data_IF_186459036455
#
_entry.id   IF_186459036455
#
_cell.length_a   1.000
_cell.length_b   1.000
_cell.length_c   1.000
_cell.angle_alpha   90.00
_cell.angle_beta   90.00
_cell.angle_gamma   90.00
#
_symmetry.space_group_name_H-M   'P 1'
#
loop_
_entity.id
_entity.type
_entity.pdbx_description
1 polymer ?
#
# COMPACT_ATOMS: atom_id res chain seq x y z
N UNK A 1 -1.34 -3.58 3.00
CA UNK A 1 -2.45 -4.12 2.57
C UNK A 1 -3.36 -3.26 3.94
N UNK A 2 -4.80 -2.90 3.32
CA UNK A 2 -5.90 -2.89 4.39
C UNK A 2 -6.15 -3.19 5.72
N UNK A 3 -5.75 -4.78 5.51
CA UNK A 3 -5.93 -5.78 6.36
C UNK A 3 -4.85 -5.70 7.80
N UNK A 4 -3.32 -5.09 7.18
CA UNK A 4 -2.30 -4.92 8.30
C UNK A 4 -2.48 -3.21 9.04
N UNK A 5 -3.22 -2.54 8.51
CA UNK A 5 -3.87 -1.16 8.89
C UNK A 5 -4.10 -1.61 10.19
N UNK A 6 -4.74 -2.77 10.47
CA UNK A 6 -5.46 -3.17 12.18
C UNK A 6 -3.90 -3.28 12.57
N UNK A 7 -3.15 -3.67 12.27
CA UNK A 7 -1.68 -3.73 13.71
C UNK A 7 -1.54 -2.21 14.21
N UNK A 8 -1.24 -2.31 15.45
CA UNK A 8 -0.90 -1.23 16.45
C UNK A 8 0.25 -0.49 15.37
N UNK A 9 1.61 -1.36 15.38
CA UNK A 9 2.63 -0.60 14.78
C UNK A 9 2.29 0.11 13.75
N UNK A 10 1.68 -0.34 12.68
CA UNK A 10 0.92 0.51 11.60
C UNK A 10 0.09 1.58 11.55
N UNK A 11 -0.35 2.05 12.58
CA UNK A 11 -1.29 3.10 13.01
C UNK A 11 -0.46 4.25 14.03
N UNK A 12 0.22 2.83 15.05
CA UNK A 12 1.24 4.02 16.20
C UNK A 12 1.92 4.96 15.54
N UNK A 13 2.65 5.25 14.54
CA UNK A 13 3.59 6.17 14.00
C UNK A 13 3.03 7.00 13.14
N UNK A 14 1.75 7.12 12.75
CA UNK A 14 1.56 8.27 11.28
C UNK A 14 0.97 9.37 11.69
N UNK A 15 1.06 9.71 13.28
CA UNK A 15 1.16 10.83 13.63
C UNK A 15 2.28 12.06 13.31
N UNK A 16 3.02 10.91 13.44
CA UNK A 16 4.47 11.21 13.58
C UNK A 16 4.79 11.70 12.45
N UNK A 17 4.73 11.71 11.27
CA UNK A 17 5.21 12.06 10.13
C UNK A 17 4.29 13.13 9.78
N UNK A 18 3.49 13.36 10.45
CA UNK A 18 2.69 14.40 10.22
C UNK A 18 3.31 16.09 10.91
N UNK A 19 4.02 15.46 11.90
CA UNK A 19 4.27 16.53 12.89
C UNK A 19 5.60 16.99 12.73
N UNK A 20 6.47 15.83 12.23
CA UNK A 20 7.39 16.19 11.14
C UNK A 20 7.85 16.94 9.64
N UNK A 21 6.51 17.58 9.56
CA UNK A 21 6.37 17.92 7.82
C UNK A 21 6.74 16.83 6.38
N UNK A 22 6.95 15.81 6.58
CA UNK A 22 7.70 14.67 6.04
C UNK A 22 6.22 14.54 4.62
N UNK A 23 6.88 15.85 3.89
CA UNK A 23 6.29 16.08 2.54
C UNK A 23 5.88 14.97 1.21
N UNK A 24 7.40 14.56 1.77
CA UNK A 24 7.89 13.74 0.63
C UNK A 24 7.98 12.32 0.66
N UNK A 25 6.65 11.68 1.56
CA UNK A 25 6.63 11.08 2.25
C UNK A 25 4.85 10.50 1.96
N UNK A 26 5.02 9.49 1.14
CA UNK A 26 3.91 9.11 0.16
C UNK A 26 3.33 7.39 0.76
N UNK A 27 2.13 7.29 1.07
CA UNK A 27 1.94 5.90 1.59
C UNK A 27 0.84 5.82 0.42
N UNK A 28 0.92 4.20 0.20
CA UNK A 28 -0.22 4.15 -1.06
C UNK A 28 -0.55 2.43 -0.04
N UNK A 29 -1.92 2.33 0.58
CA UNK A 29 -2.82 1.58 0.79
C UNK A 29 -3.75 0.92 -0.41
N UNK A 30 -2.86 -0.37 0.00
CA UNK A 30 -3.67 -1.25 -1.26
C UNK A 30 -5.19 -1.79 -0.78
N UNK A 31 -6.34 -1.24 -0.84
CA UNK A 31 -7.42 -1.60 -0.14
C UNK A 31 -8.56 -2.79 -1.18
N UNK A 32 -7.71 -3.97 -0.85
CA UNK A 32 -8.81 -4.94 -1.44
C UNK A 32 -10.26 -5.35 -0.39
N UNK A 33 -10.48 -4.74 0.97
CA UNK A 33 -11.20 -5.52 1.39
C UNK A 33 -11.17 -6.50 1.97
N UNK A 34 -10.32 -7.35 1.68
CA UNK A 34 -9.70 -9.25 2.03
C UNK A 34 -9.03 -9.67 3.27
N UNK A 35 -8.85 -9.96 4.14
CA UNK A 35 -8.17 -10.88 4.46
C UNK A 35 -7.90 -11.90 4.29
N UNK A 36 -6.81 -12.99 4.54
CA UNK A 36 -7.12 -14.13 3.89
C UNK A 36 -8.61 -15.13 3.90
N UNK A 37 -9.69 -15.30 4.91
CA UNK A 37 -10.57 -15.68 4.92
C UNK A 37 -11.99 -15.04 4.89
N UNK A 38 -11.76 -13.65 5.27
CA UNK A 38 -13.08 -12.75 4.62
C UNK A 38 -12.78 -11.24 4.47
N UNK A 39 -13.75 -10.22 4.66
CA UNK A 39 -13.53 -9.02 4.65
C UNK A 39 -12.67 -8.48 5.90
N UNK A 40 -12.12 -7.65 5.28
CA UNK A 40 -11.32 -6.86 6.67
C UNK A 40 -12.47 -6.00 7.72
N UNK A 41 -13.89 -5.44 6.93
CA UNK A 41 -15.23 -4.79 7.63
C UNK A 41 -15.57 -5.79 7.14
N UNK A 42 -16.92 -6.81 7.70
CA UNK A 42 -17.99 -7.26 6.54
C UNK A 42 -18.97 -6.31 6.73
N UNK A 43 -19.23 -5.89 7.87
CA UNK A 43 -20.34 -4.65 7.86
C UNK A 43 -20.23 -3.19 8.26
N UNK A 44 -18.58 -2.76 8.03
CA UNK A 44 -18.59 -1.46 7.98
C UNK A 44 -17.26 -0.99 6.74
N UNK A 45 -16.57 -0.16 6.57
CA UNK A 45 -16.20 0.39 5.63
C UNK A 45 -14.60 1.09 5.67
N UNK A 46 -13.80 -0.31 5.66
CA UNK A 46 -12.56 0.21 6.16
C UNK A 46 -11.31 1.58 5.33
N UNK A 47 -12.48 1.63 4.02
CA UNK A 47 -11.59 3.21 3.33
C UNK A 47 -11.93 4.10 3.76
N UNK A 48 -13.12 4.20 4.23
CA UNK A 48 -13.38 5.54 5.09
C UNK A 48 -13.24 5.84 6.86
N UNK A 49 -12.48 4.56 7.19
CA UNK A 49 -12.37 4.32 8.60
C UNK A 49 -10.43 4.83 8.63
N UNK A 50 -9.56 4.69 7.56
CA UNK A 50 -8.39 4.64 7.19
C UNK A 50 -8.50 6.13 6.80
N UNK A 51 -9.54 6.60 5.99
CA UNK A 51 -9.35 8.01 5.44
C UNK A 51 -9.66 9.64 6.87
N UNK A 52 -10.59 8.64 7.67
CA UNK A 52 -11.36 9.11 8.73
C UNK A 52 -9.40 9.01 9.82
N UNK A 53 -9.05 8.11 9.81
CA UNK A 53 -7.80 7.93 10.91
C UNK A 53 -6.41 9.16 10.34
N UNK A 54 -6.08 9.02 8.91
CA UNK A 54 -4.87 9.52 8.06
C UNK A 54 -5.45 11.43 8.21
N UNK A 55 -6.79 11.72 8.00
CA UNK A 55 -6.97 13.13 8.15
C UNK A 55 -6.79 13.38 9.59
N UNK A 56 -7.24 12.57 10.58
CA UNK A 56 -6.99 13.38 11.92
C UNK A 56 -5.47 13.16 12.47
N UNK A 57 -4.64 12.35 11.49
CA UNK A 57 -3.69 12.37 11.96
C UNK A 57 -2.55 13.16 11.34
N UNK A 58 -3.44 14.22 10.42
CA UNK A 58 -2.62 15.54 9.34
C UNK A 58 -2.04 15.01 8.24
N UNK A 59 -2.42 14.06 7.48
CA UNK A 59 -2.01 13.68 6.59
C UNK A 59 -3.05 14.25 5.30
N UNK A 60 -2.77 14.55 4.23
CA UNK A 60 -2.98 14.68 3.22
C UNK A 60 -3.85 12.75 2.44
N UNK A 61 -4.98 13.15 2.03
CA UNK A 61 -5.46 11.84 1.73
C UNK A 61 -6.10 11.55 0.06
N UNK A 62 -5.70 10.97 -0.36
CA UNK A 62 -6.16 10.56 -1.82
C UNK A 62 -6.80 9.05 -2.11
N UNK A 63 -7.92 9.40 -2.00
CA UNK A 63 -8.99 8.16 -2.49
C UNK A 63 -8.85 7.81 -4.16
N UNK A 64 -8.42 6.34 -3.98
CA UNK A 64 -8.31 6.20 -5.39
C UNK A 64 -9.58 5.08 -5.33
N UNK A 65 -11.14 5.28 -5.52
CA UNK A 65 -12.19 3.71 -5.52
C UNK A 65 -12.62 3.54 -6.95
N UNK A 66 -13.16 4.51 -7.68
CA UNK A 66 -13.74 4.23 -9.00
C UNK A 66 -12.59 4.55 -10.23
N UNK A 67 -12.78 3.66 -11.04
CA UNK A 67 -12.41 3.67 -12.22
C UNK A 67 -12.72 4.02 -13.86
N UNK A 68 -12.19 4.51 -14.15
CA UNK A 68 -12.40 5.18 -15.70
C UNK A 68 -14.15 5.18 -16.10
N UNK A 69 -14.63 3.88 -16.06
CA UNK A 69 -15.50 3.11 -16.65
C UNK A 69 -17.06 3.46 -15.82
N UNK A 70 -16.58 4.16 -14.66
CA UNK A 70 -17.52 4.64 -13.41
C UNK A 70 -18.12 6.11 -14.09
N UNK A 71 -17.33 6.84 -14.52
CA UNK A 71 -17.11 8.30 -15.37
C UNK A 71 -18.24 8.65 -15.93
N UNK A 72 -18.72 8.24 -16.56
CA UNK A 72 -20.13 8.08 -17.52
C UNK A 72 -21.36 8.31 -16.50
N UNK A 73 -21.74 7.15 -15.79
CA UNK A 73 -22.27 7.03 -14.85
C UNK A 73 -22.50 7.51 -13.51
N UNK A 74 -21.56 8.14 -13.21
CA UNK A 74 -21.18 9.39 -12.24
C UNK A 74 -21.79 10.73 -12.54
N UNK A 75 -21.76 10.95 -14.08
CA UNK A 75 -21.48 11.85 -15.09
C UNK A 75 -23.03 12.69 -15.11
N UNK A 76 -23.94 10.80 -15.34
CA UNK A 76 -25.32 10.95 -15.22
C UNK A 76 -26.22 11.09 -14.07
N UNK A 77 -25.02 11.02 -13.08
CA UNK A 77 -25.79 10.97 -11.49
C UNK A 77 -26.58 12.29 -11.16
N UNK A 78 -27.28 12.72 -11.37
CA UNK A 78 -27.69 14.41 -11.51
C UNK A 78 -28.47 14.36 -9.90
N UNK A 79 -28.85 13.41 -9.36
CA UNK A 79 -29.55 13.42 -8.40
C UNK A 79 -28.35 13.02 -7.34
N UNK A 80 -27.59 12.80 -7.42
CA UNK A 80 -26.87 11.90 -6.44
C UNK A 80 -26.96 10.75 -5.71
N UNK A 81 -27.71 9.79 -6.85
CA UNK A 81 -28.41 8.48 -6.10
C UNK A 81 -27.71 7.25 -6.22
N UNK A 82 -27.06 7.51 -7.29
CA UNK A 82 -25.52 6.22 -7.58
C UNK A 82 -24.66 6.80 -6.45
N UNK A 83 -24.04 7.76 -6.13
CA UNK A 83 -23.21 8.20 -5.14
C UNK A 83 -23.48 8.05 -4.09
N UNK A 84 -24.82 8.26 -3.20
CA UNK A 84 -25.66 7.90 -2.09
C UNK A 84 -25.70 6.60 -1.77
N UNK A 85 -26.01 5.26 -3.15
CA UNK A 85 -26.03 4.58 -3.13
C UNK A 85 -24.61 3.69 -2.43
N UNK A 86 -23.53 3.63 -3.46
CA UNK A 86 -22.05 3.72 -2.77
C UNK A 86 -21.87 4.15 -1.76
N UNK A 87 -22.33 5.33 -0.87
CA UNK A 87 -21.35 5.72 0.54
C UNK A 87 -22.16 4.91 0.90
N UNK A 88 -23.40 3.94 0.99
CA UNK A 88 -24.46 3.31 1.87
C UNK A 88 -23.87 1.50 1.76
N UNK A 89 -23.37 1.69 0.70
CA UNK A 89 -23.19 -0.23 0.68
C UNK A 89 -21.41 -0.39 1.70
N UNK A 90 -21.91 -1.86 2.68
CA UNK A 90 -20.64 -2.28 3.42
C UNK A 90 -19.50 -2.87 2.15
N UNK A 91 -18.59 -3.09 3.08
CA UNK A 91 -17.50 -3.67 2.65
C UNK A 91 -17.85 -5.04 1.90
N UNK A 92 -18.61 -6.23 2.59
CA UNK A 92 -19.07 -7.14 2.78
C UNK A 92 -19.70 -7.20 1.45
N UNK A 93 -20.71 -6.02 1.12
CA UNK A 93 -21.80 -6.13 -0.14
C UNK A 93 -20.72 -5.44 -1.44
N UNK A 94 -20.10 -4.84 -0.94
CA UNK A 94 -19.19 -4.53 -2.20
C UNK A 94 -18.49 -5.46 -2.57
N UNK A 95 -17.72 -6.42 -1.94
CA UNK A 95 -17.12 -7.67 -2.64
C UNK A 95 -17.97 -8.58 -3.32
N UNK A 96 -19.13 -8.65 -2.95
CA UNK A 96 -20.00 -9.68 -3.46
C UNK A 96 -20.49 -8.96 -4.70
N UNK A 97 -20.38 -8.27 -5.21
CA UNK A 97 -20.32 -7.41 -6.68
C UNK A 97 -19.65 -7.65 -7.39
N UNK A 98 -18.17 -7.78 -7.14
CA UNK A 98 -17.43 -8.19 -7.91
C UNK A 98 -17.44 -10.05 -8.35
N UNK A 99 -17.46 -10.86 -6.91
CA UNK A 99 -17.33 -11.87 -6.82
C UNK A 99 -18.33 -13.05 -7.66
N UNK A 100 -19.59 -11.88 -7.44
CA UNK A 100 -21.08 -12.83 -8.07
C UNK A 100 -21.41 -12.85 -9.65
N UNK A 101 -20.56 -11.30 -10.10
CA UNK A 101 -20.95 -10.96 -11.88
C UNK A 101 -21.44 -9.76 -11.62
N UNK A 102 -21.61 -9.52 -13.05
CA UNK A 102 -22.55 -8.22 -13.96
C UNK A 102 -23.89 -8.32 -12.94
N UNK A 103 -24.41 -9.76 -13.28
CA UNK A 103 -26.06 -10.14 -13.02
C UNK A 103 -26.65 -10.02 -11.83
N UNK A 104 -25.79 -10.42 -11.22
CA UNK A 104 -25.73 -9.78 -9.56
C UNK A 104 -25.80 -8.80 -8.88
N UNK A 105 -24.63 -7.90 -9.33
CA UNK A 105 -24.71 -6.37 -9.58
C UNK A 105 -25.68 -5.76 -9.76
N UNK A 106 -26.28 -5.58 -11.30
CA UNK A 106 -27.75 -5.63 -11.90
C UNK A 106 -28.71 -5.42 -10.85
N UNK A 107 -28.84 -6.60 -10.55
CA UNK A 107 -30.25 -6.83 -9.38
C UNK A 107 -29.97 -6.19 -8.06
N UNK A 108 -29.41 -6.69 -7.38
CA UNK A 108 -28.72 -6.41 -5.83
C UNK A 108 -27.95 -5.50 -5.40
N UNK A 109 -27.18 -4.16 -6.64
CA UNK A 109 -26.91 -3.23 -6.46
C UNK A 109 -27.74 -1.99 -6.99
N UNK A 110 -28.07 -2.00 -8.51
CA UNK A 110 -28.34 -0.92 -9.63
C UNK A 110 -29.79 -1.13 -9.21
N UNK A 111 -30.43 -2.31 -9.45
CA UNK A 111 -32.17 -2.78 -9.18
C UNK A 111 -32.13 -2.37 -7.72
N UNK A 112 -31.93 -1.73 -6.98
CA UNK A 112 -32.08 -1.15 -5.27
C UNK A 112 -32.96 0.15 -5.86
N UNK A 113 -32.66 0.99 -7.06
CA UNK A 113 -33.14 1.81 -7.19
C UNK A 113 -33.81 1.99 -8.72
N UNK A 114 -34.91 2.62 -9.62
CA UNK A 114 -35.58 1.80 -11.07
C UNK A 114 -34.66 3.13 -11.62
N UNK A 115 -33.98 4.27 -11.22
CA UNK A 115 -33.33 4.84 -12.21
C UNK A 115 -32.16 4.85 -11.77
N UNK A 116 -31.82 3.85 -11.25
CA UNK A 116 -30.68 3.50 -11.05
C UNK A 116 -30.36 2.02 -11.87
N UNK A 117 -31.41 1.10 -11.89
CA UNK A 117 -31.57 -0.04 -12.81
C UNK A 117 -32.19 0.49 -14.52
N UNK A 118 -32.81 1.33 -14.71
CA UNK A 118 -32.45 2.71 -16.14
C UNK A 118 -31.37 3.05 -16.64
N UNK A 119 -30.68 3.37 -16.05
CA UNK A 119 -29.00 3.68 -16.35
C UNK A 119 -28.24 2.90 -16.34
N UNK A 120 -28.62 1.53 -16.10
CA UNK A 120 -27.54 0.93 -17.14
C UNK A 120 -27.94 -0.35 -17.68
N UNK A 121 -29.52 0.27 -18.45
CA UNK A 121 -29.75 -0.53 -18.90
C UNK A 121 -29.94 -1.37 -20.38
N UNK A 122 -28.78 -0.29 -21.03
CA UNK A 122 -28.23 -0.49 -22.19
C UNK A 122 -26.58 -1.17 -22.15
N UNK A 123 -26.14 -1.01 -20.62
CA UNK A 123 -25.25 -2.09 -20.34
C UNK A 123 -25.48 -4.10 -20.35
N UNK A 124 -24.41 -4.65 -21.07
CA UNK A 124 -24.16 -5.78 -20.75
C UNK A 124 -24.00 -6.84 -19.41
N UNK A 125 -24.29 -7.63 -18.64
CA UNK A 125 -23.51 -7.72 -17.53
C UNK A 125 -22.17 -8.02 -17.31
N UNK A 126 -21.83 -8.41 -18.47
CA UNK A 126 -20.32 -8.33 -18.52
C UNK A 126 -19.58 -7.41 -18.79
N UNK A 127 -20.53 -6.23 -19.42
CA UNK A 127 -19.99 -4.80 -18.64
C UNK A 127 -19.78 -3.78 -17.48
N UNK A 128 -21.17 -4.75 -17.18
CA UNK A 128 -21.41 -4.28 -15.86
C UNK A 128 -19.99 -4.62 -14.82
N UNK A 129 -19.80 -5.99 -14.94
CA UNK A 129 -18.77 -6.86 -14.45
C UNK A 129 -17.08 -6.18 -14.52
N UNK A 130 -17.42 -5.64 -16.07
CA UNK A 130 -15.84 -4.89 -16.41
C UNK A 130 -15.97 -3.30 -15.53
N UNK A 131 -17.04 -2.83 -14.67
CA UNK A 131 -16.76 -1.72 -14.10
C UNK A 131 -15.50 -1.87 -13.12
N UNK A 132 -14.20 -0.89 -13.49
CA UNK A 132 -13.42 -1.03 -13.04
C UNK A 132 -12.86 -0.89 -12.04
N UNK A 133 -12.10 -0.94 -11.03
CA UNK A 133 -11.49 -0.65 -9.43
C UNK A 133 -10.66 0.64 -9.70
N UNK A 134 -10.10 1.89 -8.87
CA UNK A 134 -9.49 2.86 -9.15
C UNK A 134 -8.41 2.32 -9.31
N UNK A 135 -7.51 1.28 -8.28
CA UNK A 135 -6.41 1.17 -7.80
C UNK A 135 -5.74 0.17 -9.30
N UNK A 136 -6.85 -0.30 -9.88
CA UNK A 136 -6.88 -0.77 -11.25
C UNK A 136 -7.08 -0.15 -12.43
N UNK A 137 -6.73 1.37 -12.78
CA UNK A 137 -6.70 2.03 -13.46
C UNK A 137 -5.81 2.83 -13.94
N UNK A 138 -5.11 2.80 -14.69
CA UNK A 138 -3.63 3.52 -14.81
C UNK A 138 -3.69 4.92 -14.97
N UNK A 139 -4.56 5.07 -15.49
CA UNK A 139 -4.81 7.16 -14.91
C UNK A 139 -4.82 7.70 -13.82
N UNK A 140 -5.73 6.69 -13.02
CA UNK A 140 -6.37 7.34 -11.64
C UNK A 140 -5.25 7.16 -10.65
N UNK A 141 -4.58 5.96 -10.88
CA UNK A 141 -2.81 5.95 -10.30
C UNK A 141 -2.45 6.52 -10.42
N UNK A 142 -1.84 6.90 -11.90
CA UNK A 142 -1.11 8.20 -12.33
C UNK A 142 -1.53 9.79 -11.97
N UNK A 143 -2.67 9.89 -11.96
CA UNK A 143 -3.06 11.56 -11.23
C UNK A 143 -3.24 11.06 -9.99
N UNK A 144 -3.40 10.38 -9.53
CA UNK A 144 -3.12 10.29 -7.71
C UNK A 144 -1.50 10.75 -7.70
N UNK A 145 -0.83 9.91 -7.89
CA UNK A 145 0.57 9.43 -8.00
C UNK A 145 1.55 11.17 -7.95
N UNK A 146 0.72 11.91 -9.21
CA UNK A 146 1.13 13.06 -9.84
C UNK A 146 0.43 14.44 -8.65
N UNK A 147 -0.51 14.12 -8.04
CA UNK A 147 -1.06 14.84 -7.20
C UNK A 147 -0.40 14.53 -5.40
N UNK A 148 -0.11 13.49 -5.46
CA UNK A 148 0.50 13.64 -3.79
C UNK A 148 2.19 13.98 -4.21
N UNK A 149 2.73 13.59 -5.12
CA UNK A 149 3.92 14.44 -5.73
C UNK A 149 4.09 15.97 -5.61
N UNK A 150 3.10 16.75 -5.67
CA UNK A 150 3.08 18.22 -6.15
C UNK A 150 2.52 18.66 -4.86
N UNK A 151 2.07 17.84 -3.82
CA UNK A 151 1.62 17.97 -2.28
C UNK A 151 2.66 18.53 -1.74
N UNK A 152 2.74 19.63 -0.61
CA UNK A 152 3.77 20.06 0.24
C UNK A 152 3.13 20.49 1.38
N UNK A 153 3.97 20.06 2.75
CA UNK A 153 3.97 20.59 3.91
C UNK A 153 2.64 19.45 4.89
N UNK A 154 2.47 18.44 3.98
CA UNK A 154 2.20 17.28 4.98
C UNK A 154 2.67 16.18 4.04
N UNK A 155 2.40 14.70 4.99
CA UNK A 155 2.87 13.49 4.10
C UNK A 155 1.51 12.88 3.04
N UNK A 156 1.50 12.30 2.20
CA UNK A 156 0.21 11.53 1.62
C UNK A 156 0.01 10.22 1.71
N UNK A 157 -1.30 10.02 1.64
CA UNK A 157 -1.42 8.89 1.74
C UNK A 157 -2.73 8.32 0.38
N UNK A 158 -2.53 7.28 -0.34
CA UNK A 158 -3.40 6.89 -1.02
C UNK A 158 -4.44 5.86 -0.57
N UNK A 159 -5.32 6.20 -0.85
CA UNK A 159 -6.43 4.74 -0.63
C UNK A 159 -6.57 4.31 -1.85
N UNK A 160 -5.96 3.31 -2.63
CA UNK A 160 -5.92 2.52 -3.52
C UNK A 160 -6.95 1.79 -3.87
N UNK A 161 -8.54 1.68 -4.11
CA UNK A 161 -9.30 0.21 -4.46
C UNK A 161 -8.95 -0.62 -5.10
N UNK A 162 -8.65 -1.95 -4.58
CA UNK A 162 -8.42 -2.90 -5.73
C UNK A 162 -9.47 -4.14 -5.35
N UNK A 163 -8.98 -5.24 -6.27
CA UNK A 163 -9.80 -6.42 -6.55
C UNK A 163 -8.48 -7.66 -5.68
N UNK A 164 -8.89 -8.43 -4.96
CA UNK A 164 -7.91 -9.21 -4.62
C UNK A 164 -7.67 -10.27 -5.70
N UNK A 165 -6.80 -10.71 -6.15
CA UNK A 165 -6.84 -11.72 -7.73
C UNK A 165 -6.74 -11.31 -8.77
N UNK A 166 -7.01 -9.50 -9.11
CA UNK A 166 -7.34 -8.88 -10.25
C UNK A 166 -6.26 -9.20 -11.30
N UNK A 167 -7.26 -9.94 -12.38
CA UNK A 167 -6.73 -10.19 -13.47
C UNK A 167 -6.75 -11.72 -13.43
N UNK A 168 -7.00 -12.74 -12.39
CA UNK A 168 -7.38 -14.07 -12.58
C UNK A 168 -8.63 -14.39 -13.28
N UNK A 169 -9.33 -13.60 -13.58
CA UNK A 169 -10.48 -14.00 -14.39
C UNK A 169 -11.63 -14.78 -13.14
N UNK A 170 -12.91 -15.15 -13.28
CA UNK A 170 -14.02 -16.13 -12.80
C UNK A 170 -12.93 -17.57 -12.50
N UNK A 171 -12.50 -18.06 -13.53
CA UNK A 171 -11.82 -19.48 -12.77
C UNK A 171 -10.66 -19.09 -12.42
N UNK A 172 -9.67 -18.22 -12.31
CA UNK A 172 -8.68 -17.91 -11.26
C UNK A 172 -9.76 -17.38 -10.15
N UNK A 173 -10.72 -17.33 -9.72
CA UNK A 173 -10.98 -16.95 -8.28
C UNK A 173 -10.98 -15.57 -7.98
N UNK A 174 -11.12 -14.85 -9.09
CA UNK A 174 -10.99 -13.06 -8.55
C UNK A 174 -11.99 -12.78 -8.07
N UNK A 175 -11.49 -11.98 -6.93
CA UNK A 175 -12.35 -11.52 -6.05
C UNK A 175 -12.98 -12.45 -4.90
N UNK A 176 -12.34 -13.61 -5.29
CA UNK A 176 -12.84 -14.69 -3.80
C UNK A 176 -11.70 -15.00 -2.95
N UNK A 177 -11.88 -15.37 -2.14
CA UNK A 177 -10.61 -15.72 -0.57
C UNK A 177 -9.76 -16.74 -0.99
N UNK A 178 -10.77 -18.13 -1.95
CA UNK A 178 -9.65 -18.82 -2.47
C UNK A 178 -8.08 -18.48 -3.16
N UNK A 179 -8.18 -17.30 -3.84
CA UNK A 179 -7.62 -16.97 -4.36
C UNK A 179 -5.99 -16.84 -3.52
N UNK A 180 -6.10 -16.32 -2.30
CA UNK A 180 -4.84 -16.89 -1.18
C UNK A 180 -4.15 -17.89 -1.42
N UNK A 181 -5.29 -18.84 -1.55
CA UNK A 181 -3.86 -20.25 -1.56
C UNK A 181 -4.08 -20.94 -2.51
N UNK A 182 -3.96 -19.91 -3.92
CA UNK A 182 -4.07 -20.49 -5.02
C UNK A 182 -2.69 -20.75 -5.48
N UNK A 183 -2.31 -21.86 -5.84
CA UNK A 183 -0.88 -22.13 -5.74
C UNK A 183 -0.66 -22.13 -7.35
N UNK A 184 -1.55 -22.41 -8.35
CA UNK A 184 -1.25 -23.23 -9.66
C UNK A 184 -2.72 -22.35 -10.42
N UNK A 185 -2.71 -21.64 -11.50
CA UNK A 185 -3.64 -21.73 -12.30
C UNK A 185 -3.35 -22.48 -13.38
N UNK A 186 -4.65 -23.24 -13.88
CA UNK A 186 -4.95 -24.48 -15.46
C UNK A 186 -5.01 -23.52 -16.09
N UNK A 187 -5.08 -24.68 -17.26
CA UNK A 187 -4.55 -23.89 -18.81
C UNK A 187 -5.37 -22.75 -19.38
N UNK A 188 -6.56 -23.22 -18.71
CA UNK A 188 -7.85 -21.97 -18.90
C UNK A 188 -7.76 -20.70 -18.65
N UNK A 189 -7.15 -20.74 -17.31
CA UNK A 189 -6.96 -19.63 -16.24
C UNK A 189 -6.21 -18.49 -16.78
N UNK A 190 -5.15 -19.57 -17.46
CA UNK A 190 -3.67 -18.55 -17.86
C UNK A 190 -3.95 -17.76 -19.20
N UNK A 191 -5.21 -18.83 -20.16
CA UNK A 191 -5.48 -18.13 -21.41
C UNK A 191 -6.07 -16.85 -20.91
N UNK A 192 -7.06 -16.88 -19.87
CA UNK A 192 -7.77 -15.63 -19.62
C UNK A 192 -7.03 -14.71 -19.07
N UNK A 193 -6.14 -14.75 -18.23
CA UNK A 193 -5.25 -13.95 -18.03
C UNK A 193 -4.09 -13.66 -18.96
N UNK A 194 -3.71 -14.19 -20.23
CA UNK A 194 -2.62 -13.48 -21.26
C UNK A 194 -3.67 -12.75 -22.03
N UNK A 195 -5.07 -13.26 -22.08
CA UNK A 195 -5.89 -12.70 -23.24
C UNK A 195 -6.38 -11.02 -22.62
N UNK A 196 -6.61 -11.21 -21.60
CA UNK A 196 -6.89 -10.27 -20.90
C UNK A 196 -5.92 -8.83 -20.60
N UNK A 197 -4.86 -9.03 -20.98
CA UNK A 197 -3.85 -8.62 -20.77
C UNK A 197 -2.82 -8.04 -22.04
N UNK A 198 -3.48 -9.06 -22.79
CA UNK A 198 -2.33 -8.86 -24.82
C UNK A 198 -1.29 -9.37 -24.10
N UNK A 199 -0.78 -10.68 -23.25
CA UNK A 199 0.46 -11.13 -23.24
C UNK A 199 0.88 -11.33 -24.80
N UNK A 200 1.61 -11.30 -25.58
CA UNK A 200 2.32 -12.16 -26.58
C UNK A 200 3.05 -12.96 -26.64
N UNK A 201 1.70 -14.03 -25.60
CA UNK A 201 2.70 -15.62 -25.82
C UNK A 201 1.56 -16.74 -26.12
N UNK A 202 1.83 -17.61 -27.53
CA UNK A 202 1.17 -18.69 -28.27
C UNK A 202 0.49 -19.71 -27.27
N UNK A 203 -0.83 -19.93 -27.41
CA UNK A 203 -1.71 -21.23 -27.15
C UNK A 203 -0.31 -22.53 -27.36
N UNK A 204 0.63 -22.65 -27.70
CA UNK A 204 1.51 -24.03 -27.74
C UNK A 204 2.38 -24.09 -26.73
N UNK A 205 2.83 -22.37 -26.20
CA UNK A 205 3.70 -22.19 -25.33
C UNK A 205 3.52 -21.75 -23.88
N UNK A 206 1.99 -21.46 -23.81
CA UNK A 206 1.57 -21.13 -22.51
C UNK A 206 1.63 -21.78 -21.63
N UNK A 207 1.68 -23.21 -21.41
CA UNK A 207 1.95 -24.07 -20.56
C UNK A 207 3.01 -24.66 -20.02
N UNK A 208 4.13 -23.68 -20.70
CA UNK A 208 5.44 -23.17 -20.37
C UNK A 208 5.56 -22.27 -19.32
N UNK A 209 4.66 -21.48 -19.19
CA UNK A 209 4.96 -19.99 -19.08
C UNK A 209 6.33 -19.32 -19.01
N UNK A 210 6.55 -19.03 -20.24
CA UNK A 210 7.69 -18.19 -20.47
C UNK A 210 7.77 -17.06 -20.13
N UNK A 211 8.82 -16.31 -19.42
CA UNK A 211 8.92 -14.78 -19.31
C UNK A 211 8.92 -13.87 -20.36
N UNK A 212 7.55 -13.37 -20.82
CA UNK A 212 7.70 -11.88 -21.69
C UNK A 212 8.44 -11.16 -21.09
N UNK A 213 9.42 -10.68 -21.95
CA UNK A 213 10.58 -9.58 -21.85
C UNK A 213 9.85 -8.56 -23.15
N UNK A 214 9.27 -7.20 -23.22
CA UNK A 214 9.43 -6.31 -24.06
C UNK A 214 10.63 -6.04 -25.06
N UNK A 215 10.66 -5.65 -26.10
CA UNK A 215 11.60 -6.10 -27.23
C UNK A 215 12.78 -4.68 -26.42
N UNK A 216 14.31 -4.69 -26.39
CA UNK A 216 14.97 -3.58 -25.75
C UNK A 216 14.88 -1.79 -26.45
N UNK A 217 14.29 -2.16 -27.91
CA UNK A 217 14.05 -1.06 -28.69
C UNK A 217 12.84 -0.19 -28.65
N UNK A 218 11.25 -1.53 -27.92
CA UNK A 218 10.65 -1.38 -27.46
C UNK A 218 10.17 0.59 -26.67
N UNK A 219 8.83 1.20 -26.97
CA UNK A 219 8.36 2.27 -26.45
C UNK A 219 8.49 2.80 -24.88
N UNK A 220 8.09 1.26 -24.48
CA UNK A 220 7.77 0.87 -23.03
C UNK A 220 9.41 1.20 -22.28
N UNK A 221 10.47 0.84 -23.25
CA UNK A 221 11.48 -0.30 -23.08
C UNK A 221 12.92 1.40 -22.57
N UNK A 222 12.30 2.07 -23.50
CA UNK A 222 12.78 3.27 -23.83
C UNK A 222 12.88 4.62 -22.55
N UNK A 223 10.87 4.45 -22.48
CA UNK A 223 10.86 5.30 -21.67
C UNK A 223 11.18 4.82 -20.33
N UNK A 224 10.91 3.65 -19.72
CA UNK A 224 11.34 3.12 -18.81
C UNK A 224 13.00 3.30 -18.18
N UNK A 225 13.97 3.59 -19.39
CA UNK A 225 15.47 4.03 -19.22
C UNK A 225 15.46 4.68 -19.04
N UNK A 226 15.12 5.90 -19.31
CA UNK A 226 15.03 7.08 -19.75
C UNK A 226 14.94 7.70 -18.81
N UNK A 227 13.58 7.25 -18.36
CA UNK A 227 13.26 7.96 -16.64
C UNK A 227 13.89 7.35 -15.37
N UNK A 228 14.84 6.05 -15.49
CA UNK A 228 15.75 5.54 -14.73
C UNK A 228 16.97 6.72 -14.83
N UNK A 229 17.80 6.76 -16.19
CA UNK A 229 18.85 7.49 -16.30
C UNK A 229 18.43 9.22 -15.28
N UNK A 230 17.64 9.89 -15.61
CA UNK A 230 16.91 11.18 -14.95
C UNK A 230 17.57 11.12 -13.78
N UNK A 231 17.00 9.86 -13.06
CA UNK A 231 16.93 10.01 -11.30
C UNK A 231 18.04 9.34 -11.37
N UNK A 232 19.75 9.22 -12.11
CA UNK A 232 20.64 8.87 -11.50
C UNK A 232 21.19 7.19 -11.74
N UNK A 233 19.91 6.58 -12.30
CA UNK A 233 20.71 4.83 -12.80
C UNK A 233 19.58 4.49 -11.80
N UNK A 234 19.96 2.99 -11.72
CA UNK A 234 19.37 2.31 -11.12
C UNK A 234 19.43 2.24 -9.88
N UNK A 235 18.58 1.68 -8.66
CA UNK A 235 18.52 1.90 -6.98
C UNK A 235 18.41 -0.02 -6.78
N UNK A 236 18.67 -0.09 -5.92
CA UNK A 236 19.72 0.65 -4.79
C UNK A 236 21.13 0.06 -5.46
N UNK A 237 21.83 1.21 -5.62
CA UNK A 237 23.47 1.15 -5.98
C UNK A 237 24.13 1.06 -4.49
N UNK A 238 24.18 -0.38 -4.43
CA UNK A 238 25.27 -0.87 -3.00
C UNK A 238 26.63 -0.23 -2.98
N UNK A 239 26.93 0.05 -2.16
CA UNK A 239 28.64 0.70 -1.92
C UNK A 239 29.10 -0.08 -0.84
N UNK A 240 30.23 -0.49 -0.55
CA UNK A 240 31.04 -0.93 0.32
C UNK A 240 32.19 0.15 0.79
N UNK A 241 31.99 1.43 0.21
CA UNK A 241 32.72 2.45 0.34
C UNK A 241 32.74 3.34 1.49
N UNK A 242 31.79 2.60 2.72
CA UNK A 242 31.63 3.24 3.88
C UNK A 242 33.07 3.81 4.33
N UNK A 243 33.39 5.13 5.24
CA UNK A 243 34.46 5.27 5.79
C UNK A 243 34.64 4.50 6.84
N UNK A 244 35.95 3.86 7.54
CA UNK A 244 35.54 2.74 8.60
C UNK A 244 35.33 3.58 9.84
N UNK A 245 34.71 3.41 10.79
CA UNK A 245 34.65 3.57 11.66
C UNK A 245 35.43 3.48 13.08
N UNK A 246 36.32 4.51 13.41
CA UNK A 246 37.39 4.24 14.23
C UNK A 246 36.61 4.02 15.70
N UNK A 247 36.61 3.20 15.93
CA UNK A 247 36.00 2.57 17.75
C UNK A 247 36.93 3.08 18.75
N UNK A 248 36.28 3.48 20.08
CA UNK A 248 37.48 4.03 21.08
C UNK A 248 38.22 2.68 21.68
N UNK A 249 39.20 3.03 22.29
CA UNK A 249 39.33 2.25 22.45
C UNK A 249 39.29 1.73 24.05
N UNK A 250 40.06 0.58 24.42
CA UNK A 250 39.52 0.03 25.67
C UNK A 250 39.51 0.93 26.56
N UNK A 251 40.81 1.60 26.96
CA UNK A 251 41.21 2.54 27.92
C UNK A 251 40.05 3.86 27.86
N UNK A 252 39.14 3.81 26.82
CA UNK A 252 37.98 4.90 27.38
C UNK A 252 37.19 4.54 28.15
N UNK A 253 36.63 2.83 28.75
CA UNK A 253 35.84 2.20 29.48
C UNK A 253 36.26 2.06 30.65
N UNK A 254 38.02 2.42 31.19
CA UNK A 254 38.57 1.51 32.23
C UNK A 254 37.61 1.85 33.59
N UNK A 255 37.01 3.01 33.51
CA UNK A 255 36.42 3.14 34.56
C UNK A 255 34.96 2.22 35.02
N UNK A 256 34.28 1.75 33.93
CA UNK A 256 33.75 0.62 33.84
C UNK A 256 34.08 -0.84 33.96
N UNK A 257 35.47 -0.77 33.96
CA UNK A 257 36.23 -1.91 33.99
C UNK A 257 37.11 -2.48 35.06
N UNK A 258 37.58 -1.25 36.08
CA UNK A 258 37.73 -1.45 37.15
C UNK A 258 36.43 -1.64 38.21
N UNK A 259 36.79 -1.64 39.04
CA UNK A 259 35.70 -2.36 40.65
C UNK A 259 35.00 -0.75 40.67
N UNK A 260 33.38 -0.91 40.91
CA UNK A 260 33.03 0.25 41.31
C UNK A 260 32.93 0.42 43.03
N UNK A 261 34.21 0.04 43.50
CA UNK A 261 34.20 -0.25 45.30
C UNK A 261 33.31 -0.44 46.02
N UNK A 262 33.12 0.28 46.82
CA UNK A 262 31.94 -0.28 47.78
C UNK A 262 30.43 0.06 47.20
N UNK A 263 30.24 1.19 45.87
CA UNK A 263 29.19 1.60 45.93
C UNK A 263 28.64 0.58 44.77
N UNK A 264 27.01 -0.08 45.09
CA UNK A 264 26.24 -0.67 44.09
C UNK A 264 25.90 0.06 43.27
N UNK A 265 26.26 -0.52 41.79
CA UNK A 265 25.55 -0.07 40.61
C UNK A 265 24.80 -0.92 40.05
N UNK A 266 23.47 -0.65 39.25
CA UNK A 266 22.72 -1.44 38.61
C UNK A 266 23.50 -1.65 37.49
N UNK A 267 23.08 -2.64 36.66
CA UNK A 267 23.43 -3.22 35.24
C UNK A 267 22.90 -1.46 34.40
N UNK A 268 21.84 -1.64 34.93
CA UNK A 268 21.15 0.17 33.69
C UNK A 268 22.57 1.00 34.12
N UNK A 269 22.51 1.24 35.17
CA UNK A 269 23.58 2.74 35.20
C UNK A 269 25.02 2.59 35.38
N UNK A 270 25.33 0.97 34.91
CA UNK A 270 26.55 0.54 34.36
C UNK A 270 26.43 1.28 32.60
N UNK A 271 25.65 0.64 32.22
CA UNK A 271 24.70 0.78 30.68
C UNK A 271 25.00 2.05 30.03
N UNK A 272 23.95 3.10 31.19
CA UNK A 272 23.78 4.51 30.51
C UNK A 272 25.04 5.17 30.92
N UNK A 273 26.28 4.80 31.98
CA UNK A 273 27.30 5.35 31.95
C UNK A 273 27.99 4.98 30.70
N UNK A 274 28.37 3.96 29.91
CA UNK A 274 28.86 3.42 29.12
C UNK A 274 28.23 4.48 28.00
N UNK A 275 26.98 4.39 28.14
CA UNK A 275 26.41 5.18 26.45
C UNK A 275 27.06 7.37 26.28
N UNK A 276 27.04 7.27 28.06
CA UNK A 276 28.17 8.49 28.06
C UNK A 276 28.68 8.71 27.73
N UNK A 277 29.84 7.56 27.51
CA UNK A 277 31.50 7.55 27.39
C UNK A 277 31.18 7.69 25.45
N UNK A 278 30.12 6.63 24.80
CA UNK A 278 30.01 6.48 23.33
C UNK A 278 29.65 7.98 22.90
N UNK A 279 28.66 8.59 23.58
CA UNK A 279 28.29 10.05 23.01
C UNK A 279 29.26 11.10 23.39
N UNK A 280 29.99 10.95 24.31
CA UNK A 280 31.62 11.89 24.21
C UNK A 280 32.00 11.59 23.39
N UNK A 281 32.73 10.48 22.63
CA UNK A 281 33.46 10.01 21.86
C UNK A 281 33.27 10.92 20.48
N UNK A 282 34.74 12.07 20.21
CA UNK A 282 34.80 12.35 18.96
C UNK A 282 34.45 12.04 17.65
N UNK A 283 34.85 10.76 17.48
CA UNK A 283 34.38 9.65 16.25
C UNK A 283 33.24 9.26 16.41
N UNK A 284 32.43 8.75 16.89
CA UNK A 284 31.65 7.91 17.08
C UNK A 284 30.23 8.49 17.03
N UNK A 285 30.60 9.40 18.29
CA UNK A 285 29.51 10.27 19.32
C UNK A 285 28.44 10.52 17.87
N UNK A 286 28.65 11.37 17.53
CA UNK A 286 27.09 11.70 16.55
C UNK A 286 26.49 10.83 15.45
N UNK A 287 27.13 9.40 15.87
CA UNK A 287 26.40 7.93 15.30
C UNK A 287 25.74 6.89 16.17
N UNK A 288 25.91 7.57 17.49
CA UNK A 288 24.99 7.14 18.85
C UNK A 288 23.92 7.58 18.86
N UNK A 289 22.71 6.91 18.33
CA UNK A 289 21.88 7.67 19.09
C UNK A 289 20.49 6.74 19.86
N UNK A 290 20.48 7.11 20.77
CA UNK A 290 19.87 6.74 21.71
C UNK A 290 18.51 6.57 21.92
N UNK A 291 17.39 5.08 21.84
CA UNK A 291 16.17 5.68 21.50
C UNK A 291 15.71 5.08 22.61
N UNK A 292 14.87 6.27 23.50
CA UNK A 292 13.85 6.04 25.08
C UNK A 292 12.70 6.20 24.96
N UNK A 293 11.90 5.16 25.48
CA UNK A 293 10.56 5.23 25.41
C UNK A 293 9.62 6.32 26.03
N UNK A 294 10.18 7.02 27.28
CA UNK A 294 9.84 7.77 27.88
C UNK A 294 10.70 7.86 29.97
N UNK A 295 11.27 6.77 29.76
CA UNK A 295 11.52 6.96 31.20
C UNK A 295 13.29 7.42 31.58
N UNK A 296 13.69 8.21 30.57
CA UNK A 296 15.24 8.67 30.56
C UNK A 296 15.75 9.17 31.82
N UNK A 297 14.97 9.93 32.67
CA UNK A 297 15.11 10.56 33.98
C UNK A 297 15.59 9.75 35.39
N UNK A 298 14.17 8.63 34.57
CA UNK A 298 14.15 7.50 35.40
C UNK A 298 15.40 6.48 35.85
N UNK A 299 15.99 6.26 34.90
CA UNK A 299 17.20 5.80 34.58
C UNK A 299 18.72 6.57 34.34
N UNK A 300 18.52 7.83 34.53
CA UNK A 300 19.41 8.71 35.05
C UNK A 300 20.30 8.90 33.89
N UNK A 301 19.26 9.40 32.74
CA UNK A 301 19.86 9.66 31.13
C UNK A 301 19.72 10.57 31.33
#
# INVERSE_FOLDING_TARGET
>A
GDGEMDEPESMGAIGMASRENLDNLIFVINCNLQRLDGPVRGNGKIIQELEAAFLGAGWNVIKVVWGSLWDPLLQQDSKGLLRRLMMECVDGEYQNFKAKGGAYTRENFFGKYPELKEMVANLSDEDIWHLNRGGHDARKVFNAYQAAMKHTGQPTVILAKTVKGFGLGRTGGEAQNITHQQKKLDDAALREFRDRFNIPVSDADIASLPYFRPAENSEEIRYLQGRRQALGGYLPQRSDRAPPLRTPALEAFKPLLESSGEREISTTMAFVRLLGILLKDKEIGSHVVPIVPDEARTFGM
#
